data_IF_592621634244
#
_entry.id   IF_592621634244
#
_cell.length_a   1.000
_cell.length_b   1.000
_cell.length_c   1.000
_cell.angle_alpha   90.00
_cell.angle_beta   90.00
_cell.angle_gamma   90.00
#
_symmetry.space_group_name_H-M   'P 1'
#
loop_
_entity.id
_entity.type
_entity.pdbx_description
1 polymer ?
#
# COMPACT_ATOMS: atom_id res chain seq x y z
N UNK A 1 16.01 0.10 -23.34
CA UNK A 1 14.50 -0.36 -23.73
C UNK A 1 13.29 -0.08 -22.20
N UNK A 2 13.42 0.96 -21.98
CA UNK A 2 12.78 1.24 -21.07
C UNK A 2 11.16 1.62 -20.69
N UNK A 3 10.96 2.18 -22.59
CA UNK A 3 9.63 3.26 -22.69
C UNK A 3 8.57 1.97 -22.78
N UNK A 4 8.60 0.80 -22.40
CA UNK A 4 6.77 -0.34 -22.80
C UNK A 4 6.68 -0.10 -21.04
N UNK A 5 6.88 0.16 -19.99
CA UNK A 5 6.90 0.18 -18.54
C UNK A 5 6.01 1.45 -17.86
N UNK A 6 6.61 2.61 -18.58
CA UNK A 6 5.76 3.67 -18.61
C UNK A 6 4.56 4.16 -19.29
N UNK A 7 4.60 3.16 -20.18
CA UNK A 7 3.51 3.11 -21.10
C UNK A 7 1.76 2.63 -20.04
N UNK A 8 2.38 0.95 -19.12
CA UNK A 8 1.20 0.61 -18.68
C UNK A 8 0.72 1.70 -17.45
N UNK A 9 1.60 2.15 -16.81
CA UNK A 9 1.16 2.95 -15.90
C UNK A 9 0.41 4.03 -15.98
N UNK A 10 0.74 4.59 -17.57
CA UNK A 10 0.39 6.18 -17.99
C UNK A 10 -1.22 5.69 -18.34
N UNK A 11 -1.33 4.80 -18.81
CA UNK A 11 -2.63 4.38 -19.64
C UNK A 11 -3.72 3.47 -18.48
N UNK A 12 -2.69 3.09 -17.59
CA UNK A 12 -3.54 2.67 -15.59
C UNK A 12 -4.20 4.27 -15.59
N UNK A 13 -3.76 4.91 -15.74
CA UNK A 13 -3.55 6.19 -14.84
C UNK A 13 -4.70 7.27 -15.46
N UNK A 14 -4.88 6.80 -16.83
CA UNK A 14 -6.19 7.34 -17.85
C UNK A 14 -7.24 6.88 -17.58
N UNK A 15 -7.56 5.61 -17.29
CA UNK A 15 -8.44 4.63 -16.89
C UNK A 15 -9.11 4.64 -15.61
N UNK A 16 -8.09 4.76 -14.97
CA UNK A 16 -8.47 4.18 -13.14
C UNK A 16 -7.70 5.88 -12.32
N UNK A 17 -8.64 7.24 -12.77
CA UNK A 17 -8.08 7.96 -11.71
C UNK A 17 -8.17 7.68 -10.45
N UNK A 18 -8.79 7.16 -9.89
CA UNK A 18 -8.96 6.85 -8.28
C UNK A 18 -7.83 5.17 -8.25
N UNK A 19 -7.16 4.85 -9.10
CA UNK A 19 -6.72 3.75 -8.67
C UNK A 19 -5.72 4.11 -7.67
N UNK A 20 -5.37 3.17 -6.41
CA UNK A 20 -4.40 2.87 -5.35
C UNK A 20 -3.87 1.75 -5.22
N UNK A 21 -2.56 1.66 -4.95
CA UNK A 21 -1.64 0.28 -4.38
C UNK A 21 -1.80 0.10 -3.07
N UNK A 22 -2.55 -0.80 -2.98
CA UNK A 22 -2.01 -1.44 -1.43
C UNK A 22 -0.89 -1.79 -1.09
N UNK A 23 0.32 -1.43 -0.23
CA UNK A 23 1.33 -2.07 0.25
C UNK A 23 1.24 -2.64 1.58
N UNK A 24 1.40 -3.81 0.99
CA UNK A 24 2.17 -4.79 2.67
C UNK A 24 3.08 -4.95 3.39
N UNK A 25 3.61 -4.44 4.49
CA UNK A 25 4.96 -4.46 4.98
C UNK A 25 5.00 -5.00 6.67
N UNK A 26 6.02 -5.84 6.79
CA UNK A 26 5.59 -6.86 7.79
C UNK A 26 6.58 -6.05 8.76
N UNK A 27 7.64 -4.82 8.36
CA UNK A 27 8.10 -4.12 9.12
C UNK A 27 8.10 -2.45 9.10
N UNK A 28 6.83 -2.08 9.00
CA UNK A 28 6.68 -0.93 8.83
C UNK A 28 7.25 0.43 9.73
N UNK A 29 7.89 1.35 9.30
CA UNK A 29 8.14 2.88 10.38
C UNK A 29 7.48 3.15 11.75
N UNK A 30 7.97 3.24 12.51
CA UNK A 30 7.46 3.22 13.59
C UNK A 30 6.42 4.26 13.89
N UNK A 31 4.82 3.40 14.34
CA UNK A 31 3.85 4.40 14.42
C UNK A 31 3.06 4.16 13.15
N UNK A 32 3.54 3.66 11.90
CA UNK A 32 2.79 3.28 10.79
C UNK A 32 1.89 2.02 10.56
N UNK A 33 0.86 1.74 9.81
CA UNK A 33 0.27 0.67 9.62
C UNK A 33 1.11 -0.27 8.66
N UNK A 34 1.25 -1.65 8.88
CA UNK A 34 1.39 -2.75 8.30
C UNK A 34 0.77 -2.11 6.57
N UNK A 35 -0.42 -2.01 6.23
CA UNK A 35 -0.84 -1.37 5.24
C UNK A 35 -0.71 0.02 5.23
N UNK A 36 -0.15 0.38 3.89
CA UNK A 36 0.39 1.55 3.27
C UNK A 36 -0.67 1.21 2.28
N UNK A 37 -0.86 2.91 1.37
CA UNK A 37 -1.38 3.06 0.30
C UNK A 37 -0.45 3.99 -0.79
N UNK A 38 -0.85 3.82 -1.74
CA UNK A 38 0.17 4.92 -3.05
C UNK A 38 -0.83 4.93 -3.87
N UNK A 39 -1.47 6.35 -3.84
CA UNK A 39 -2.10 6.95 -5.02
C UNK A 39 -1.51 6.78 -6.51
N UNK A 40 -1.98 6.09 -7.69
CA UNK A 40 -1.07 6.43 -8.60
C UNK A 40 -1.29 7.61 -9.43
N UNK A 41 -3.00 8.17 -9.23
CA UNK A 41 -2.80 9.47 -9.79
C UNK A 41 -1.70 10.63 -9.11
N UNK A 42 -1.27 10.40 -7.73
CA UNK A 42 -0.25 11.35 -6.99
C UNK A 42 1.30 10.72 -7.92
N UNK A 43 1.50 9.68 -8.30
CA UNK A 43 2.68 9.50 -8.90
C UNK A 43 3.35 10.36 -9.91
N UNK A 44 4.65 10.73 -9.02
CA UNK A 44 5.57 12.12 -10.17
C UNK A 44 6.90 10.83 -10.48
N UNK A 45 7.43 11.18 -11.68
CA UNK A 45 8.49 11.08 -12.32
C UNK A 45 9.69 11.55 -11.73
N UNK A 46 10.83 10.55 -10.92
CA UNK A 46 11.77 11.77 -10.44
C UNK A 46 11.51 12.44 -8.93
N UNK A 47 10.23 12.19 -8.73
CA UNK A 47 9.90 12.37 -7.01
C UNK A 47 9.83 11.44 -6.22
N UNK A 48 10.19 11.48 -4.86
CA UNK A 48 10.40 10.32 -3.62
C UNK A 48 8.44 9.49 -4.01
N UNK A 49 8.54 8.23 -3.67
CA UNK A 49 7.44 7.54 -3.52
C UNK A 49 6.98 7.44 -1.71
N UNK A 50 5.78 8.91 -2.10
CA UNK A 50 5.09 8.90 -0.65
C UNK A 50 3.58 7.24 -0.19
N UNK A 51 3.99 6.95 0.44
CA UNK A 51 2.88 5.90 1.04
C UNK A 51 2.39 6.97 2.37
N UNK A 52 0.89 6.75 2.46
CA UNK A 52 -0.27 6.76 3.22
C UNK A 52 -0.62 5.62 4.30
N UNK A 53 -0.69 5.61 5.66
CA UNK A 53 -1.64 4.52 6.09
C UNK A 53 -3.05 4.68 5.41
N UNK A 54 -3.56 3.32 5.59
CA UNK A 54 -4.91 3.00 4.50
C UNK A 54 -5.75 3.82 5.02
N UNK A 55 -5.73 3.91 6.32
CA UNK A 55 -7.01 4.70 7.34
C UNK A 55 -7.20 5.94 6.99
N UNK A 56 -5.62 6.35 6.94
CA UNK A 56 -5.81 8.00 6.67
C UNK A 56 -6.48 8.34 5.17
N UNK A 57 -6.85 7.38 4.27
CA UNK A 57 -7.63 7.75 3.02
C UNK A 57 -8.66 7.64 3.30
N UNK A 58 -9.59 8.41 3.49
CA UNK A 58 -10.90 9.17 4.06
C UNK A 58 -11.67 8.20 2.87
N UNK A 59 -11.31 8.68 1.60
CA UNK A 59 -12.05 7.92 -0.09
C UNK A 59 -12.37 6.52 -0.09
N UNK A 60 -11.22 5.74 0.93
CA UNK A 60 -10.74 4.34 1.07
C UNK A 60 -12.07 3.77 1.92
N UNK A 61 -12.59 4.93 2.67
CA UNK A 61 -13.43 4.43 3.73
C UNK A 61 -13.46 2.91 4.72
N UNK A 62 -11.75 2.51 4.74
CA UNK A 62 -10.91 2.13 5.75
C UNK A 62 -11.32 2.29 7.18
N UNK A 63 -12.26 2.01 7.94
CA UNK A 63 -11.59 2.00 9.41
C UNK A 63 -10.86 1.25 10.44
N UNK A 64 -10.64 2.76 11.31
CA UNK A 64 -9.25 1.59 12.39
C UNK A 64 -9.52 0.39 12.92
N UNK A 65 -10.79 -0.10 12.96
CA UNK A 65 -10.73 -0.97 14.41
C UNK A 65 -10.76 -2.42 12.84
N UNK A 66 -10.97 -2.05 11.95
CA UNK A 66 -11.00 -2.96 10.86
C UNK A 66 -9.32 -3.33 10.25
N UNK A 67 -8.85 -2.42 10.27
CA UNK A 67 -7.20 -2.42 9.69
C UNK A 67 -6.45 -3.16 11.14
N UNK A 68 -6.87 -2.79 12.39
CA UNK A 68 -6.09 -3.71 13.58
C UNK A 68 -6.38 -4.90 13.48
N UNK A 69 -7.90 -5.34 13.17
CA UNK A 69 -7.84 -7.04 13.37
C UNK A 69 -7.37 -7.67 11.94
N UNK A 70 -6.96 -7.25 10.80
CA UNK A 70 -6.41 -7.67 9.40
C UNK A 70 -4.85 -6.99 9.94
N UNK A 71 -4.05 -6.50 11.02
CA UNK A 71 -2.89 -6.07 11.29
C UNK A 71 -2.49 -7.41 12.08
N UNK A 72 -3.49 -7.76 12.81
CA UNK A 72 -3.15 -9.06 13.83
C UNK A 72 -3.27 -10.17 12.95
N UNK A 73 -4.02 -10.71 12.13
CA UNK A 73 -4.08 -11.51 11.00
C UNK A 73 -2.62 -11.59 10.30
N UNK A 74 -2.53 -10.36 9.44
CA UNK A 74 -1.20 -10.50 8.67
C UNK A 74 0.10 -10.84 9.54
N UNK A 75 0.31 -10.52 10.87
CA UNK A 75 1.43 -10.33 11.54
C UNK A 75 1.37 -11.75 11.58
N UNK A 76 0.24 -12.51 12.13
CA UNK A 76 0.71 -13.82 12.29
C UNK A 76 1.00 -14.78 10.57
N UNK A 77 0.25 -14.17 9.89
CA UNK A 77 0.91 -14.98 8.70
C UNK A 77 2.26 -14.68 8.23
N UNK A 78 3.01 -13.27 8.53
CA UNK A 78 4.22 -13.39 8.64
C UNK A 78 5.04 -14.52 9.08
N UNK A 79 4.21 -14.66 10.29
CA UNK A 79 5.40 -15.42 11.85
C UNK A 79 5.26 -16.67 11.06
N UNK A 80 4.24 -17.52 10.73
CA UNK A 80 4.17 -18.47 10.13
C UNK A 80 4.74 -18.71 9.16
N UNK A 81 4.89 -17.93 8.02
CA UNK A 81 5.75 -17.97 6.57
C UNK A 81 6.91 -17.55 7.09
N UNK A 82 8.19 -17.35 8.14
CA UNK A 82 8.81 -16.95 8.15
C UNK A 82 9.74 -18.10 9.25
N UNK A 83 8.96 -19.07 9.57
CA UNK A 83 9.05 -20.30 10.65
C UNK A 83 9.28 -19.51 11.72
N UNK A 84 9.23 -18.34 12.05
CA UNK A 84 9.11 -17.22 13.54
C UNK A 84 8.14 -18.02 14.15
N UNK A 85 7.82 -19.43 14.74
CA UNK A 85 7.09 -19.77 16.13
C UNK A 85 6.88 -18.49 16.93
N UNK A 86 6.04 -17.87 17.49
CA UNK A 86 5.83 -17.10 18.36
C UNK A 86 6.00 -18.19 19.85
#
# INVERSE_FOLDING_TARGET
NQRGDRSALFAARRHWPTLYFVLVTERPEAGRSCFQALSLAALRAGEPIRTADIVDLKELRIFRHNLEDHEQLIRRIFALLSGATA
#
